data_IF_665054912793
#
_entry.id   IF_665054912793
#
_cell.length_a   1.000
_cell.length_b   1.000
_cell.length_c   1.000
_cell.angle_alpha   90.00
_cell.angle_beta   90.00
_cell.angle_gamma   90.00
#
_symmetry.space_group_name_H-M   'P 1'
#
loop_
_entity.id
_entity.type
_entity.pdbx_description
1 polymer ?
#
# COMPACT_ATOMS: atom_id res chain seq x y z
N UNK A 1 15.72 46.41 7.78
CA UNK A 1 15.12 45.00 8.64
C UNK A 1 14.51 44.56 7.93
N UNK A 2 15.19 42.93 7.58
CA UNK A 2 14.28 42.15 6.92
C UNK A 2 12.90 41.54 7.55
N UNK A 3 11.66 41.84 6.92
CA UNK A 3 10.14 41.26 6.99
C UNK A 3 10.68 39.98 7.46
N UNK A 4 10.09 39.32 8.98
CA UNK A 4 9.94 38.17 9.34
C UNK A 4 9.51 37.04 8.17
N UNK A 5 9.92 35.90 7.97
CA UNK A 5 9.01 35.15 7.52
C UNK A 5 8.27 34.43 7.40
N UNK A 6 7.04 34.77 7.30
CA UNK A 6 5.99 34.76 7.69
C UNK A 6 5.95 32.95 7.48
N UNK A 7 5.74 32.26 8.57
CA UNK A 7 5.64 30.77 9.05
C UNK A 7 4.36 30.49 8.27
N UNK A 8 4.68 30.13 7.13
CA UNK A 8 3.51 29.01 6.30
C UNK A 8 2.62 28.25 7.17
N UNK A 9 1.20 28.50 7.13
CA UNK A 9 0.00 27.40 7.83
C UNK A 9 0.33 26.03 7.62
N UNK A 10 1.09 25.34 8.51
CA UNK A 10 0.82 23.99 8.84
C UNK A 10 -0.35 22.92 8.36
N UNK A 11 -1.33 23.20 8.73
CA UNK A 11 -2.59 22.19 8.36
C UNK A 11 -3.27 22.26 7.29
N UNK A 12 -3.24 23.86 6.81
CA UNK A 12 -3.91 24.41 6.11
C UNK A 12 -3.53 25.00 4.63
N UNK A 13 -3.79 25.19 3.42
CA UNK A 13 -3.19 26.00 2.16
C UNK A 13 -3.63 27.86 3.14
N UNK A 14 -2.35 28.41 2.54
CA UNK A 14 -2.27 29.71 2.71
C UNK A 14 -2.42 30.41 1.54
N UNK A 15 -3.98 31.40 1.11
CA UNK A 15 -4.21 31.77 0.16
C UNK A 15 -3.31 32.70 -0.40
N UNK A 16 -2.42 33.66 0.08
CA UNK A 16 -1.37 34.68 0.20
C UNK A 16 0.14 33.92 -0.78
N UNK A 17 0.31 32.71 -0.02
CA UNK A 17 1.28 32.00 -0.47
C UNK A 17 1.22 31.13 -1.05
N UNK A 18 -0.24 30.92 -1.57
CA UNK A 18 -0.41 30.20 -3.03
C UNK A 18 -0.19 31.01 -4.32
N UNK A 19 -0.83 31.92 -4.36
CA UNK A 19 -0.83 33.81 -5.47
C UNK A 19 1.17 33.74 -5.79
N UNK A 20 1.66 33.69 -4.41
CA UNK A 20 3.17 33.96 -4.52
C UNK A 20 4.20 33.14 -5.18
N UNK A 21 3.44 31.78 -4.67
CA UNK A 21 4.19 30.31 -5.00
C UNK A 21 3.86 29.74 -6.31
N UNK A 22 2.64 30.32 -6.74
CA UNK A 22 2.27 29.77 -8.21
C UNK A 22 3.43 30.61 -9.28
N UNK A 23 3.69 31.65 -8.64
CA UNK A 23 5.37 32.10 -10.27
C UNK A 23 6.23 31.53 -10.48
N UNK A 24 6.73 30.60 -9.25
CA UNK A 24 7.81 29.81 -8.98
C UNK A 24 7.26 29.02 -10.02
N UNK A 25 9.06 28.71 -10.74
CA UNK A 25 9.40 27.24 -11.47
C UNK A 25 9.00 25.91 -10.57
N UNK A 26 8.36 24.87 -10.93
CA UNK A 26 8.68 23.42 -10.61
C UNK A 26 10.34 23.22 -10.55
N UNK A 27 10.86 22.15 -9.56
CA UNK A 27 12.37 21.57 -10.09
C UNK A 27 12.01 20.57 -10.23
N UNK A 28 13.03 19.69 -10.71
CA UNK A 28 13.10 18.31 -10.76
C UNK A 28 12.43 17.85 -9.49
N UNK A 29 12.67 17.83 -8.44
CA UNK A 29 13.15 17.26 -7.44
C UNK A 29 11.43 17.84 -7.00
N UNK A 30 10.88 18.92 -7.01
CA UNK A 30 9.41 18.51 -7.13
C UNK A 30 8.37 18.21 -7.78
N UNK A 31 9.16 17.83 -9.27
CA UNK A 31 7.65 16.87 -10.37
C UNK A 31 8.28 15.24 -9.85
N UNK A 32 9.58 15.29 -9.47
CA UNK A 32 9.60 13.39 -9.28
C UNK A 32 9.13 13.18 -7.57
N UNK A 33 8.54 14.14 -6.91
CA UNK A 33 7.76 14.04 -5.67
C UNK A 33 6.34 13.77 -5.92
N UNK A 34 5.90 14.93 -7.25
CA UNK A 34 4.22 14.62 -8.23
C UNK A 34 4.48 13.23 -8.25
N UNK A 35 5.29 12.74 -8.95
CA UNK A 35 5.05 11.26 -9.94
C UNK A 35 5.11 10.03 -8.76
N UNK A 36 6.31 10.63 -7.82
CA UNK A 36 6.29 9.13 -6.78
C UNK A 36 4.96 9.40 -6.14
N UNK A 37 4.29 10.59 -5.89
CA UNK A 37 3.09 10.57 -4.95
C UNK A 37 1.63 10.17 -5.78
N UNK A 38 1.80 10.40 -6.89
CA UNK A 38 1.09 9.78 -8.13
C UNK A 38 1.25 7.82 -8.11
N UNK A 39 2.17 7.88 -8.67
CA UNK A 39 2.65 5.82 -8.53
C UNK A 39 2.09 5.23 -7.26
N UNK A 40 2.12 6.25 -5.62
CA UNK A 40 2.02 5.47 -5.08
C UNK A 40 1.00 5.34 -4.08
N UNK A 41 -0.06 6.46 -4.94
CA UNK A 41 -1.75 6.85 -4.55
C UNK A 41 -1.38 7.81 -3.01
N UNK A 42 -1.12 7.15 -2.28
CA UNK A 42 -1.09 7.68 -0.80
C UNK A 42 0.35 7.38 -0.17
N UNK A 43 1.43 7.99 0.18
CA UNK A 43 2.64 7.84 0.31
C UNK A 43 2.98 8.79 1.84
N UNK A 44 3.74 8.45 2.86
CA UNK A 44 3.90 8.76 4.15
C UNK A 44 5.59 9.77 3.61
N UNK A 45 5.52 10.83 4.66
CA UNK A 45 6.66 11.67 3.91
C UNK A 45 7.92 11.11 4.13
N UNK A 46 8.36 10.15 5.08
CA UNK A 46 9.34 9.11 5.49
C UNK A 46 10.01 8.73 4.32
N UNK A 47 9.18 7.58 3.94
CA UNK A 47 8.97 6.91 2.90
C UNK A 47 9.42 7.75 1.43
N UNK A 48 8.50 9.16 0.90
CA UNK A 48 8.63 9.75 -0.02
C UNK A 48 9.82 10.66 -0.18
N UNK A 49 10.51 11.30 0.65
CA UNK A 49 11.90 11.52 0.84
C UNK A 49 13.08 10.88 0.50
N UNK A 50 12.60 9.52 1.14
CA UNK A 50 13.86 8.63 0.91
C UNK A 50 13.72 8.07 -0.55
N UNK A 51 12.59 8.10 -1.40
CA UNK A 51 12.54 7.40 -2.69
C UNK A 51 12.53 8.41 -3.92
N UNK A 52 12.25 9.79 -3.83
CA UNK A 52 12.80 11.26 -4.37
C UNK A 52 14.24 11.41 -4.02
N UNK A 53 14.96 11.02 -2.76
CA UNK A 53 16.51 11.60 -2.64
C UNK A 53 16.90 12.90 -2.62
N UNK A 54 18.19 12.93 -2.26
CA UNK A 54 18.78 14.04 -1.89
C UNK A 54 18.43 14.38 -0.88
N UNK A 55 18.48 16.51 -0.41
CA UNK A 55 18.86 16.50 0.85
C UNK A 55 17.51 16.53 1.42
N UNK A 56 17.02 16.15 2.64
CA UNK A 56 15.53 16.14 3.58
C UNK A 56 15.09 17.28 3.21
N UNK A 57 15.68 18.22 3.42
CA UNK A 57 15.03 19.52 3.95
C UNK A 57 14.75 20.27 2.74
N UNK A 58 14.97 20.06 1.54
CA UNK A 58 14.89 20.92 0.20
C UNK A 58 13.73 19.61 -0.21
N UNK A 59 13.61 18.41 -0.24
CA UNK A 59 12.43 17.86 0.08
C UNK A 59 11.31 18.22 0.40
N UNK A 60 11.06 18.24 1.88
CA UNK A 60 10.35 18.98 2.94
C UNK A 60 9.66 20.73 2.11
N UNK A 61 10.76 21.24 1.79
CA UNK A 61 10.88 22.60 1.34
C UNK A 61 9.78 22.92 -0.33
N UNK A 62 10.11 21.54 -0.76
CA UNK A 62 9.34 21.66 -2.06
C UNK A 62 8.07 21.01 -1.59
N UNK A 63 7.84 19.90 -1.01
CA UNK A 63 6.45 18.93 -0.28
C UNK A 63 5.48 20.72 -0.09
N UNK A 64 5.89 21.35 0.68
CA UNK A 64 5.27 22.48 1.18
C UNK A 64 4.95 23.48 -0.12
N UNK A 65 5.53 23.71 -0.51
CA UNK A 65 5.52 24.69 -2.16
C UNK A 65 4.23 23.79 -2.68
N UNK A 66 4.69 23.09 -3.43
CA UNK A 66 3.45 21.92 -3.94
C UNK A 66 2.08 21.58 -3.25
N UNK A 67 2.18 21.37 -1.79
CA UNK A 67 1.00 21.67 -1.10
C UNK A 67 -0.11 22.88 -1.31
N UNK A 68 0.66 24.27 -0.78
CA UNK A 68 0.33 25.41 -0.79
C UNK A 68 -0.11 26.13 -2.48
N UNK A 69 0.56 25.26 -3.70
CA UNK A 69 -0.06 25.75 -4.82
C UNK A 69 -1.02 24.71 -5.00
N UNK A 70 -1.72 23.79 -4.46
CA UNK A 70 -3.07 22.78 -4.75
C UNK A 70 -2.43 22.03 -5.39
N UNK A 71 -1.20 21.24 -5.91
CA UNK A 71 -0.70 20.02 -6.89
C UNK A 71 -0.65 19.01 -6.22
N UNK A 72 -0.95 18.99 -4.42
CA UNK A 72 -0.91 18.06 -4.22
C UNK A 72 -1.69 18.05 -2.70
N UNK A 73 -2.84 17.04 -2.30
CA UNK A 73 -2.82 17.51 -0.95
C UNK A 73 -2.22 16.40 0.31
N UNK A 74 -2.16 16.56 1.44
CA UNK A 74 -1.80 15.60 2.71
C UNK A 74 -2.77 16.08 4.00
N UNK A 75 -2.45 14.65 4.60
CA UNK A 75 -2.87 14.57 6.12
C UNK A 75 -2.22 13.89 7.06
N UNK A 76 -2.50 14.27 8.74
CA UNK A 76 -1.25 13.21 8.84
C UNK A 76 -2.64 12.74 10.37
N UNK A 77 -2.25 11.65 10.82
CA UNK A 77 -2.77 11.11 12.56
C UNK A 77 -2.41 11.16 13.10
N UNK A 78 -3.34 11.64 14.34
CA UNK A 78 -2.77 12.04 15.65
C UNK A 78 -2.57 10.99 16.85
N UNK A 79 -1.00 10.79 17.28
CA UNK A 79 -0.74 10.02 18.20
C UNK A 79 -2.04 9.87 19.92
N UNK A 80 -1.70 8.69 20.50
CA UNK A 80 -2.53 9.40 21.81
C UNK A 80 -2.96 10.10 22.34
N UNK A 81 -1.26 11.05 22.43
CA UNK A 81 -1.08 12.24 23.03
C UNK A 81 -1.33 13.33 22.18
N UNK A 82 -2.12 13.12 21.32
CA UNK A 82 -2.92 14.86 20.34
C UNK A 82 -1.70 15.38 19.85
N UNK A 83 -0.47 14.50 19.25
CA UNK A 83 0.64 14.94 18.88
C UNK A 83 0.26 14.76 17.69
N UNK A 84 0.71 15.16 16.40
CA UNK A 84 0.27 15.19 14.94
C UNK A 84 1.32 14.11 14.68
N UNK A 85 0.94 12.63 13.79
CA UNK A 85 2.12 12.30 13.08
C UNK A 85 3.04 13.20 12.32
N UNK A 86 3.19 12.11 10.92
CA UNK A 86 4.03 12.45 9.56
C UNK A 86 2.76 12.64 8.71
N UNK A 87 2.82 13.67 7.92
CA UNK A 87 1.98 13.84 6.93
C UNK A 87 2.30 12.62 5.65
N UNK A 88 0.88 12.31 5.46
CA UNK A 88 0.67 11.46 4.53
C UNK A 88 0.17 12.51 3.13
N UNK A 89 0.63 11.95 1.88
CA UNK A 89 0.36 12.61 0.46
C UNK A 89 -0.19 11.67 -0.22
N UNK A 90 -1.20 12.38 -0.95
CA UNK A 90 -1.99 12.01 -2.47
C UNK A 90 -2.11 13.37 -3.40
N UNK A 91 -2.40 12.52 -4.54
CA UNK A 91 -3.12 13.43 -5.44
C UNK A 91 -4.65 13.62 -5.54
N UNK A 92 -5.48 14.57 -4.95
CA UNK A 92 -6.67 15.04 -5.04
C UNK A 92 -7.25 16.13 -6.33
N UNK A 93 -6.38 16.50 -7.12
CA UNK A 93 -6.25 17.50 -8.07
C UNK A 93 -5.78 17.35 -9.95
N UNK A 94 -6.81 16.66 -10.43
CA UNK A 94 -6.07 16.60 -11.93
C UNK A 94 -4.79 17.45 -12.47
N UNK A 95 -4.75 18.54 -12.09
CA UNK A 95 -3.82 19.63 -12.68
C UNK A 95 -2.33 19.15 -12.52
N UNK A 96 -2.41 17.96 -11.70
CA UNK A 96 -0.64 17.89 -11.29
C UNK A 96 -1.20 17.03 -12.26
N UNK A 97 -1.10 16.33 -12.62
CA UNK A 97 -1.06 14.98 -13.95
C UNK A 97 -0.89 15.70 -14.68
N UNK A 98 -1.87 16.95 -15.39
CA UNK A 98 -2.12 17.31 -16.50
C UNK A 98 -0.26 18.54 -16.87
N UNK A 99 -0.17 18.62 -15.75
CA UNK A 99 1.39 19.21 -15.80
C UNK A 99 2.35 18.28 -15.90
N UNK A 100 2.27 16.94 -15.63
CA UNK A 100 3.04 16.07 -15.68
C UNK A 100 3.64 15.92 -16.96
N UNK A 101 2.21 15.75 -17.72
CA UNK A 101 1.99 15.37 -19.10
C UNK A 101 2.43 16.55 -20.16
N UNK A 102 2.49 17.47 -19.24
CA UNK A 102 2.66 18.63 -20.34
C UNK A 102 4.40 18.42 -20.12
N UNK A 103 5.23 18.32 -19.48
CA UNK A 103 6.50 18.54 -19.23
C UNK A 103 7.28 17.10 -19.94
N UNK A 104 5.87 16.21 -20.08
CA UNK A 104 6.31 14.91 -20.62
C UNK A 104 6.79 13.67 -20.07
N UNK A 105 6.35 13.83 -18.81
CA UNK A 105 7.36 12.87 -17.86
C UNK A 105 6.13 11.65 -17.31
N UNK A 106 4.84 11.76 -18.23
CA UNK A 106 3.64 10.62 -17.83
C UNK A 106 3.69 11.04 -19.44
N UNK A 107 3.13 9.38 -19.75
CA UNK A 107 2.55 9.76 -21.28
C UNK A 107 0.88 9.88 -20.85
N UNK A 108 0.48 11.23 -21.80
CA UNK A 108 -1.07 11.85 -21.22
C UNK A 108 -2.27 10.33 -21.87
N UNK A 109 -1.99 9.61 -22.42
CA UNK A 109 -2.54 8.33 -22.31
C UNK A 109 -2.66 7.20 -21.50
N UNK A 110 -1.79 7.28 -20.75
CA UNK A 110 -1.64 6.86 -19.45
C UNK A 110 -2.32 7.37 -17.89
N UNK A 111 -2.60 8.59 -17.92
CA UNK A 111 -3.52 9.08 -17.05
C UNK A 111 -4.87 8.67 -17.01
N UNK A 112 -5.12 8.54 -15.41
CA UNK A 112 -6.00 8.05 -14.72
C UNK A 112 -6.76 8.88 -14.41
N UNK A 113 -7.30 10.60 -14.67
CA UNK A 113 -7.28 11.65 -14.31
C UNK A 113 -9.01 10.81 -13.06
N UNK A 114 -9.32 10.25 -13.71
CA UNK A 114 -10.96 9.46 -13.00
C UNK A 114 -10.31 8.76 -11.78
N UNK A 115 -9.74 8.61 -11.88
CA UNK A 115 -8.88 7.68 -10.44
C UNK A 115 -8.96 8.87 -9.47
N UNK A 116 -7.98 9.93 -9.72
CA UNK A 116 -7.65 10.87 -9.19
C UNK A 116 -8.82 11.68 -8.43
N UNK A 117 -9.88 12.07 -9.30
CA UNK A 117 -11.39 12.54 -8.84
C UNK A 117 -12.47 11.62 -7.76
N UNK A 118 -11.99 10.20 -8.45
CA UNK A 118 -12.61 8.76 -7.51
C UNK A 118 -11.56 8.93 -6.22
N UNK A 119 -10.36 9.14 -5.64
CA UNK A 119 -9.71 9.19 -4.69
C UNK A 119 -10.25 10.28 -3.97
N UNK A 120 -10.54 11.44 -4.39
CA UNK A 120 -10.78 12.72 -3.58
C UNK A 120 -12.46 11.93 -2.92
N UNK A 121 -13.43 11.62 -4.29
CA UNK A 121 -14.66 11.35 -3.62
C UNK A 121 -14.66 10.25 -2.35
N UNK A 122 -14.11 9.03 -2.66
CA UNK A 122 -13.65 7.75 -1.77
C UNK A 122 -13.25 8.10 -0.75
N UNK A 123 -12.34 9.10 -0.30
CA UNK A 123 -11.83 9.87 0.83
C UNK A 123 -12.59 10.53 1.34
N UNK A 124 -13.77 11.01 0.45
CA UNK A 124 -14.83 12.01 1.68
C UNK A 124 -13.44 13.64 1.87
N UNK A 125 -12.83 13.91 1.16
CA UNK A 125 -12.32 14.68 1.55
C UNK A 125 -13.02 16.03 1.16
N UNK A 126 -13.21 16.99 2.20
CA UNK A 126 -14.28 18.39 1.91
C UNK A 126 -13.28 18.85 1.22
N UNK A 127 -14.04 19.64 -0.22
CA UNK A 127 -14.11 20.48 -1.32
C UNK A 127 -12.63 21.47 -0.88
N UNK A 128 -12.02 21.64 -1.12
CA UNK A 128 -11.43 22.61 -1.08
C UNK A 128 -11.43 24.20 -1.19
N UNK A 129 -12.29 24.58 0.22
CA UNK A 129 -12.71 25.43 0.10
C UNK A 129 -11.96 26.49 0.66
N UNK A 130 -10.63 26.10 1.34
CA UNK A 130 -9.51 26.44 1.73
C UNK A 130 -9.43 26.88 3.33
N UNK A 131 -10.42 26.35 3.92
CA UNK A 131 -10.85 25.71 5.56
C UNK A 131 -10.64 25.17 6.24
N UNK A 132 -10.60 23.46 5.57
CA UNK A 132 -10.66 22.48 6.40
C UNK A 132 -9.01 21.89 5.74
N UNK A 133 -8.35 21.64 7.31
CA UNK A 133 -7.39 20.97 7.37
C UNK A 133 -8.22 20.09 7.90
N UNK A 134 -7.26 18.55 7.29
CA UNK A 134 -7.29 16.96 7.72
C UNK A 134 -6.57 16.97 9.08
N UNK A 135 -5.98 18.23 9.72
CA UNK A 135 -5.90 18.52 11.02
C UNK A 135 -6.48 18.83 12.05
N UNK A 136 -7.89 18.47 11.66
CA UNK A 136 -9.07 18.68 12.59
C UNK A 136 -9.88 17.29 12.38
N UNK A 137 -9.42 16.66 11.67
CA UNK A 137 -10.10 15.41 11.07
C UNK A 137 -9.52 14.08 12.89
N UNK A 138 -8.51 14.15 13.20
CA UNK A 138 -8.09 13.66 14.05
C UNK A 138 -7.89 14.28 15.68
N UNK A 139 -8.62 15.33 15.75
CA UNK A 139 -8.94 16.24 16.97
C UNK A 139 -9.96 16.36 17.93
N UNK A 140 -10.65 14.36 17.17
CA UNK A 140 -12.26 14.31 17.64
C UNK A 140 -13.49 15.44 17.20
N UNK A 141 -13.59 16.09 16.51
CA UNK A 141 -14.45 17.04 15.82
C UNK A 141 -14.61 16.30 14.57
N UNK A 142 -13.43 15.47 14.14
CA UNK A 142 -14.17 14.83 12.76
C UNK A 142 -15.43 14.04 11.51
N UNK A 143 -15.48 14.43 10.55
CA UNK A 143 -16.83 13.74 10.08
C UNK A 143 -16.07 12.74 9.53
N UNK A 144 -14.74 11.97 9.89
CA UNK A 144 -14.42 11.40 8.88
C UNK A 144 -14.69 10.09 10.11
N UNK A 145 -15.65 8.85 9.14
CA UNK A 145 -15.87 7.63 10.26
C UNK A 145 -14.57 6.89 10.14
N UNK A 146 -14.58 5.68 11.27
CA UNK A 146 -14.09 4.83 11.12
C UNK A 146 -13.57 3.84 10.44
N UNK A 147 -14.81 3.96 9.45
CA UNK A 147 -14.30 3.22 7.68
C UNK A 147 -13.38 3.49 6.99
N UNK A 148 -13.43 4.99 7.22
CA UNK A 148 -12.51 6.11 6.07
C UNK A 148 -11.09 5.94 6.90
N UNK A 149 -10.95 5.79 7.99
CA UNK A 149 -9.83 6.04 8.78
C UNK A 149 -8.92 4.25 8.71
N UNK A 150 -10.21 3.67 8.70
CA UNK A 150 -9.55 2.10 8.14
C UNK A 150 -9.02 1.43 7.36
N UNK A 151 -9.34 2.24 5.86
CA UNK A 151 -9.07 2.41 4.67
C UNK A 151 -7.82 2.81 4.24
N UNK A 152 -7.62 4.44 4.75
CA UNK A 152 -6.54 4.98 4.89
C UNK A 152 -5.35 4.33 4.97
N UNK A 153 -5.54 3.72 6.54
CA UNK A 153 -4.49 2.58 6.89
C UNK A 153 -3.81 1.60 6.21
N UNK A 154 -4.92 1.29 5.99
CA UNK A 154 -4.90 -0.24 4.59
C UNK A 154 -3.89 0.43 3.29
N UNK A 155 -4.63 1.79 2.72
CA UNK A 155 -3.51 1.98 1.85
C UNK A 155 -2.50 2.51 2.03
N UNK A 156 -2.00 3.13 2.96
CA UNK A 156 -0.70 3.16 3.83
C UNK A 156 0.40 1.68 4.13
N UNK A 157 -0.46 0.85 4.21
CA UNK A 157 0.29 -0.39 4.68
C UNK A 157 0.92 -1.19 3.33
N UNK A 158 -0.21 -0.73 2.24
CA UNK A 158 -0.13 -1.23 0.78
C UNK A 158 1.67 -0.33 0.09
N UNK A 159 1.25 0.68 0.46
CA UNK A 159 2.07 1.64 -0.09
C UNK A 159 3.55 1.79 1.26
N UNK A 160 3.88 1.23 2.33
CA UNK A 160 5.10 0.73 2.40
C UNK A 160 5.60 -0.64 2.44
N UNK A 161 4.73 -1.19 1.84
CA UNK A 161 5.20 -3.02 1.63
C UNK A 161 5.65 -2.45 -0.33
N UNK A 162 4.98 -1.79 -0.60
CA UNK A 162 6.03 -1.56 -1.89
C UNK A 162 6.84 -0.34 -2.06
N UNK A 163 6.90 0.28 -1.06
CA UNK A 163 7.99 1.36 -0.56
C UNK A 163 9.33 0.73 -0.34
N UNK A 164 9.27 -0.36 0.47
CA UNK A 164 10.30 -1.29 1.13
C UNK A 164 10.84 -2.09 -0.47
N UNK A 165 10.25 -2.63 -1.37
CA UNK A 165 10.37 -3.65 -2.20
C UNK A 165 11.24 -2.54 -3.04
N UNK A 166 10.45 -0.86 -3.37
CA UNK A 166 11.50 -0.62 -4.62
C UNK A 166 12.71 0.10 -3.72
N UNK A 167 13.43 0.18 -2.29
CA UNK A 167 14.25 0.55 -1.78
C UNK A 167 14.92 -0.90 -1.57
N UNK A 168 14.77 -1.52 -1.30
CA UNK A 168 15.54 -2.91 -1.32
C UNK A 168 16.13 -3.60 -2.70
N UNK A 169 15.40 -3.45 -3.62
CA UNK A 169 15.60 -3.18 -5.10
C UNK A 169 17.00 -2.23 -5.26
N UNK A 170 16.74 -0.96 -4.72
CA UNK A 170 17.30 -0.04 -5.35
C UNK A 170 18.87 -0.43 -4.55
N UNK A 171 19.05 -0.95 -3.47
CA UNK A 171 19.97 -1.26 -2.02
C UNK A 171 20.62 -2.56 -2.99
N UNK A 172 20.14 -3.43 -3.80
CA UNK A 172 20.46 -4.62 -4.56
C UNK A 172 21.62 -4.37 -5.19
N UNK A 173 21.96 -3.23 -5.48
CA UNK A 173 22.85 -3.14 -7.01
C UNK A 173 22.70 -3.38 -8.42
N UNK A 174 21.28 -3.65 -8.81
CA UNK A 174 20.97 -4.16 -9.54
C UNK A 174 20.88 -5.63 -9.48
N UNK A 175 20.89 -6.49 -8.71
CA UNK A 175 20.88 -8.01 -8.38
C UNK A 175 19.48 -8.20 -8.42
N UNK A 176 18.58 -7.46 -7.76
CA UNK A 176 17.01 -8.02 -7.87
C UNK A 176 16.37 -6.45 -8.33
N UNK A 177 15.32 -6.68 -9.32
CA UNK A 177 14.84 -5.72 -10.00
C UNK A 177 13.49 -5.64 -9.32
N UNK A 178 12.27 -4.55 -9.38
CA UNK A 178 11.09 -4.70 -9.51
C UNK A 178 10.63 -4.32 -10.78
N UNK A 179 10.44 -5.03 -11.22
CA UNK A 179 9.97 -5.27 -12.96
C UNK A 179 8.46 -4.74 -13.18
N UNK A 180 7.59 -4.87 -11.78
CA UNK A 180 6.38 -4.38 -11.85
C UNK A 180 5.87 -4.24 -10.83
N UNK A 181 4.76 -3.66 -10.95
CA UNK A 181 4.27 -3.32 -9.88
C UNK A 181 2.59 -2.81 -10.11
N UNK A 182 1.31 -3.33 -10.09
CA UNK A 182 0.15 -3.00 -10.59
C UNK A 182 -0.68 -3.30 -8.78
N UNK A 183 -1.90 -2.27 -9.34
CA UNK A 183 -2.67 -2.12 -7.84
C UNK A 183 -4.05 -1.97 -8.32
N UNK A 184 -5.27 -2.15 -7.61
CA UNK A 184 -6.37 -1.57 -7.72
C UNK A 184 -7.39 -2.36 -8.62
N UNK A 185 -8.43 -1.66 -9.01
CA UNK A 185 -9.58 -2.48 -9.98
C UNK A 185 -9.13 -3.29 -10.72
N UNK A 186 -8.18 -2.85 -11.44
CA UNK A 186 -7.78 -3.90 -13.00
C UNK A 186 -7.22 -5.47 -12.40
N UNK A 187 -7.25 -5.56 -10.96
CA UNK A 187 -6.49 -7.32 -10.41
C UNK A 187 -7.84 -7.62 -9.89
N UNK A 188 -8.88 -7.14 -10.09
CA UNK A 188 -10.34 -7.67 -9.73
C UNK A 188 -11.05 -8.75 -10.60
N UNK A 189 -11.26 -9.40 -9.88
CA UNK A 189 -11.75 -10.95 -10.62
C UNK A 189 -12.81 -11.41 -9.73
N UNK A 190 -13.43 -12.17 -10.34
CA UNK A 190 -14.39 -12.97 -9.86
C UNK A 190 -14.26 -14.51 -10.36
N UNK A 191 -14.75 -15.38 -9.38
CA UNK A 191 -14.70 -17.02 -10.02
C UNK A 191 -16.23 -17.41 -9.25
N UNK A 192 -16.62 -18.72 -10.35
CA UNK A 192 -17.56 -19.46 -9.48
C UNK A 192 -17.30 -20.62 -9.14
N UNK A 193 -18.10 -21.23 -8.41
CA UNK A 193 -17.73 -22.06 -7.29
C UNK A 193 -18.80 -22.89 -6.05
N UNK A 194 -18.92 -23.64 -6.06
CA UNK A 194 -19.63 -24.30 -5.33
C UNK A 194 -19.87 -23.31 -4.14
N UNK A 195 -20.62 -23.03 -2.82
CA UNK A 195 -20.87 -22.64 -1.90
C UNK A 195 -20.19 -23.49 -0.86
N UNK A 196 -20.13 -22.84 0.06
CA UNK A 196 -19.30 -23.80 1.83
C UNK A 196 -20.41 -23.12 2.25
N UNK A 197 -20.72 -24.35 3.29
CA UNK A 197 -21.53 -23.75 4.81
C UNK A 197 -20.83 -24.56 5.56
N UNK A 198 -20.57 -24.13 6.76
CA UNK A 198 -20.20 -24.73 8.60
C UNK A 198 -21.09 -25.43 9.06
N UNK A 199 -20.77 -26.92 8.71
CA UNK A 199 -21.67 -27.60 9.66
C UNK A 199 -20.89 -28.68 10.52
N UNK A 200 -21.34 -28.72 11.85
CA UNK A 200 -20.67 -29.17 12.98
C UNK A 200 -19.38 -28.86 12.84
N UNK A 201 -19.01 -27.67 12.53
CA UNK A 201 -17.52 -27.01 12.99
C UNK A 201 -16.86 -27.29 11.40
N UNK A 202 -17.24 -27.73 10.99
CA UNK A 202 -16.46 -28.21 9.97
C UNK A 202 -17.28 -27.45 8.19
N UNK A 203 -16.17 -26.95 7.48
CA UNK A 203 -16.57 -25.79 6.37
C UNK A 203 -16.56 -27.73 4.76
N UNK A 204 -18.33 -27.59 4.42
CA UNK A 204 -18.58 -28.34 3.53
C UNK A 204 -18.70 -27.67 2.59
N UNK A 205 -18.87 -28.34 0.75
CA UNK A 205 -19.06 -27.52 -0.19
C UNK A 205 -20.34 -27.99 -0.35
N UNK A 206 -21.53 -27.48 -0.94
CA UNK A 206 -23.07 -27.09 -1.20
C UNK A 206 -23.11 -27.53 -2.72
N UNK A 207 -24.12 -27.76 -3.21
CA UNK A 207 -24.79 -28.02 -4.46
C UNK A 207 -24.78 -26.48 -4.90
N UNK A 208 -25.08 -25.74 -4.51
CA UNK A 208 -25.59 -24.09 -5.08
C UNK A 208 -24.27 -23.51 -5.04
N UNK A 209 -23.93 -22.68 -5.80
CA UNK A 209 -23.30 -21.77 -6.99
C UNK A 209 -22.64 -20.37 -6.44
N UNK A 210 -21.68 -20.43 -6.16
CA UNK A 210 -21.63 -18.91 -5.35
C UNK A 210 -20.38 -18.26 -6.19
N UNK A 211 -20.66 -16.37 -6.64
CA UNK A 211 -19.50 -16.02 -6.84
C UNK A 211 -18.21 -15.47 -6.11
N UNK A 212 -16.76 -16.25 -5.76
CA UNK A 212 -16.07 -15.62 -4.90
C UNK A 212 -15.01 -14.59 -5.76
N UNK A 213 -15.14 -13.32 -5.00
CA UNK A 213 -14.08 -12.08 -5.17
C UNK A 213 -13.27 -12.56 -5.16
N UNK A 214 -11.65 -12.60 -6.22
CA UNK A 214 -10.43 -12.49 -5.90
C UNK A 214 -10.46 -10.95 -5.87
N UNK A 215 -9.35 -9.94 -5.14
CA UNK A 215 -9.12 -8.87 -5.25
C UNK A 215 -8.03 -8.60 -4.64
N UNK A 216 -6.78 -9.02 -5.08
CA UNK A 216 -5.61 -8.41 -4.72
C UNK A 216 -5.35 -7.35 -4.36
N UNK A 217 -4.60 -6.52 -3.47
CA UNK A 217 -4.19 -5.51 -2.94
C UNK A 217 -3.26 -4.78 -4.16
N UNK A 218 -2.38 -5.71 -4.05
CA UNK A 218 -1.72 -5.44 -5.15
C UNK A 218 -0.85 -6.79 -6.29
N UNK A 219 -0.12 -7.00 -7.42
CA UNK A 219 0.64 -7.68 -8.00
C UNK A 219 1.96 -7.05 -8.73
N UNK A 220 3.07 -7.78 -8.10
CA UNK A 220 4.08 -7.47 -8.66
C UNK A 220 5.19 -8.75 -8.76
N UNK A 221 6.40 -8.59 -9.64
CA UNK A 221 7.07 -9.32 -10.30
C UNK A 221 8.82 -8.61 -9.95
N UNK A 222 9.51 -9.61 -9.24
CA UNK A 222 10.68 -9.46 -9.25
C UNK A 222 11.43 -9.93 -9.61
N UNK A 223 12.72 -9.62 -10.55
CA UNK A 223 13.64 -10.31 -11.41
C UNK A 223 15.25 -10.30 -10.56
N UNK A 224 15.55 -11.21 -10.68
CA UNK A 224 16.75 -11.68 -10.18
C UNK A 224 18.09 -11.71 -11.44
N UNK A 225 19.46 -10.79 -11.36
CA UNK A 225 20.02 -10.09 -12.56
C UNK A 225 20.23 -12.30 -12.97
N UNK A 226 20.43 -12.96 -11.93
CA UNK A 226 21.05 -14.44 -12.35
C UNK A 226 19.52 -15.35 -13.29
N UNK A 227 18.18 -14.44 -13.00
CA UNK A 227 17.57 -15.71 -13.49
C UNK A 227 17.02 -15.18 -15.13
N UNK A 228 16.40 -15.90 -15.91
CA UNK A 228 15.94 -15.28 -17.10
C UNK A 228 14.36 -14.61 -16.96
N UNK A 229 13.80 -15.27 -16.39
CA UNK A 229 12.22 -14.89 -15.75
C UNK A 229 12.00 -14.52 -14.55
N UNK A 230 11.06 -13.11 -14.57
CA UNK A 230 10.89 -12.46 -13.74
C UNK A 230 9.78 -13.67 -12.81
N UNK A 231 9.56 -13.66 -11.11
CA UNK A 231 8.77 -14.28 -9.86
C UNK A 231 7.50 -13.24 -9.53
N UNK A 232 6.64 -13.54 -10.01
CA UNK A 232 5.16 -12.67 -9.59
C UNK A 232 4.65 -13.58 -8.62
N UNK A 233 4.09 -12.22 -7.93
CA UNK A 233 3.63 -12.27 -6.57
C UNK A 233 2.01 -11.53 -6.45
N UNK A 234 1.37 -11.95 -5.93
CA UNK A 234 0.08 -11.17 -4.91
C UNK A 234 0.58 -10.74 -3.56
N UNK A 235 -0.16 -9.21 -3.54
CA UNK A 235 0.21 -9.26 -1.91
C UNK A 235 -1.44 -8.71 -1.21
N UNK A 236 -1.49 -8.96 -0.19
CA UNK A 236 -2.79 -8.57 0.42
C UNK A 236 -2.58 -7.88 1.94
N UNK A 237 -2.78 -6.66 2.36
CA UNK A 237 -2.71 -6.16 3.45
C UNK A 237 -3.88 -6.48 3.91
N UNK A 238 -3.85 -7.37 5.17
CA UNK A 238 -4.71 -7.59 6.22
C UNK A 238 -4.95 -7.04 7.99
N UNK A 239 -5.63 -6.17 8.01
CA UNK A 239 -5.61 -4.99 9.28
C UNK A 239 -6.58 -6.24 9.81
N UNK A 240 -7.03 -6.99 10.37
CA UNK A 240 -7.76 -7.72 11.25
C UNK A 240 -9.27 -7.33 11.42
N UNK A 241 -9.92 -7.01 9.89
CA UNK A 241 -11.25 -7.15 10.30
C UNK A 241 -12.04 -8.00 9.47
N UNK A 242 -11.04 -9.25 9.20
CA UNK A 242 -12.35 -9.95 8.72
C UNK A 242 -12.79 -11.13 9.39
N UNK A 243 -14.12 -11.34 9.62
CA UNK A 243 -14.47 -12.67 10.54
C UNK A 243 -13.96 -13.83 9.94
N UNK A 244 -13.87 -15.09 10.49
CA UNK A 244 -13.20 -16.43 10.03
C UNK A 244 -14.10 -17.22 8.64
N UNK A 245 -14.62 -16.71 8.27
CA UNK A 245 -16.09 -16.72 7.30
C UNK A 245 -15.37 -16.36 5.74
N UNK A 246 -15.04 -14.66 5.97
CA UNK A 246 -14.38 -14.00 5.30
C UNK A 246 -13.69 -14.33 4.77
N UNK A 247 -12.40 -14.55 6.20
CA UNK A 247 -11.27 -14.88 5.41
C UNK A 247 -11.09 -16.53 4.52
N UNK A 248 -11.92 -17.35 4.89
CA UNK A 248 -11.56 -19.08 4.43
C UNK A 248 -12.06 -18.47 2.74
N UNK A 249 -13.11 -17.65 2.95
CA UNK A 249 -13.81 -17.34 1.45
C UNK A 249 -12.57 -15.92 0.30
N UNK A 250 -11.89 -15.60 0.93
CA UNK A 250 -11.03 -15.06 0.72
C UNK A 250 -9.77 -16.03 0.06
N UNK A 251 -9.57 -16.27 1.05
CA UNK A 251 -8.24 -17.56 0.91
C UNK A 251 -9.03 -18.36 -0.39
N UNK A 252 -9.86 -19.07 -0.03
CA UNK A 252 -10.71 -19.71 -1.02
C UNK A 252 -10.60 -19.46 -2.62
N UNK A 253 -10.80 -17.88 -2.64
CA UNK A 253 -10.95 -17.21 -4.16
C UNK A 253 -9.63 -17.27 -4.41
N UNK A 254 -8.88 -16.96 -3.56
CA UNK A 254 -7.57 -16.50 -4.44
C UNK A 254 -6.71 -18.08 -5.26
N UNK A 255 -7.21 -19.35 -3.93
CA UNK A 255 -6.72 -20.99 -4.64
C UNK A 255 -7.58 -21.03 -5.53
N UNK A 256 -8.86 -20.94 -5.81
CA UNK A 256 -9.63 -21.26 -7.11
C UNK A 256 -9.22 -20.54 -8.11
N UNK A 257 -8.93 -19.22 -8.15
CA UNK A 257 -8.65 -18.36 -9.71
C UNK A 257 -7.15 -19.14 -10.08
N UNK A 258 -6.18 -19.00 -9.20
CA UNK A 258 -4.89 -19.42 -9.30
C UNK A 258 -4.26 -20.76 -9.17
N UNK A 259 -4.78 -21.85 -8.44
CA UNK A 259 -4.56 -23.52 -8.65
C UNK A 259 -5.81 -24.01 -9.47
N UNK A 260 -6.83 -24.02 -9.22
CA UNK A 260 -7.86 -24.87 -9.64
C UNK A 260 -8.07 -24.42 -11.02
N UNK A 261 -8.57 -23.03 -11.19
CA UNK A 261 -8.86 -22.42 -12.65
C UNK A 261 -7.59 -21.79 -13.52
N UNK A 262 -6.22 -21.46 -13.00
CA UNK A 262 -5.63 -20.76 -13.75
C UNK A 262 -6.03 -19.56 -14.45
N UNK A 263 -6.63 -19.09 -14.06
CA UNK A 263 -7.41 -17.66 -14.16
C UNK A 263 -5.85 -16.29 -14.75
N UNK A 264 -5.20 -16.56 -14.06
CA UNK A 264 -4.05 -15.69 -14.03
C UNK A 264 -3.57 -15.03 -14.96
N UNK A 265 -3.53 -16.64 -16.03
CA UNK A 265 -3.01 -16.09 -17.39
C UNK A 265 -3.85 -14.97 -18.56
N UNK A 266 -4.92 -15.29 -18.39
CA UNK A 266 -6.06 -14.47 -19.11
C UNK A 266 -6.19 -12.99 -18.38
N UNK A 267 -6.48 -13.55 -17.09
CA UNK A 267 -6.35 -11.53 -16.21
C UNK A 267 -5.44 -10.97 -16.42
N UNK A 268 -4.03 -11.27 -16.21
CA UNK A 268 -2.84 -10.50 -15.52
C UNK A 268 -1.90 -11.37 -16.94
N UNK A 269 -1.72 -11.72 -18.17
CA UNK A 269 -0.73 -12.53 -18.64
C UNK A 269 0.48 -13.08 -18.34
N UNK A 270 0.03 -13.52 -16.84
CA UNK A 270 1.07 -14.61 -16.26
C UNK A 270 0.96 -16.04 -16.51
N UNK A 271 1.59 -16.60 -16.38
CA UNK A 271 1.81 -17.87 -16.70
C UNK A 271 1.66 -18.69 -15.13
N UNK A 272 2.27 -18.03 -14.44
CA UNK A 272 2.71 -18.40 -12.72
C UNK A 272 2.12 -17.57 -11.90
N UNK A 273 1.69 -17.49 -10.97
CA UNK A 273 2.13 -16.79 -9.72
C UNK A 273 3.08 -17.77 -8.41
N UNK A 274 3.83 -17.16 -8.07
CA UNK A 274 4.53 -17.79 -7.51
C UNK A 274 4.08 -18.04 -5.93
N UNK A 275 3.52 -16.72 -5.29
CA UNK A 275 2.77 -16.97 -3.79
C UNK A 275 1.66 -15.87 -4.22
N UNK A 276 0.63 -15.81 -3.09
CA UNK A 276 0.01 -14.68 -2.22
C UNK A 276 0.44 -14.16 -1.27
N UNK A 277 1.10 -13.47 -0.87
CA UNK A 277 1.53 -12.92 0.40
C UNK A 277 0.68 -12.09 1.12
N UNK A 278 0.37 -12.25 2.48
CA UNK A 278 -0.35 -11.60 3.25
C UNK A 278 0.32 -11.50 4.55
N UNK A 279 0.30 -9.86 4.65
CA UNK A 279 0.61 -9.39 5.77
C UNK A 279 -0.06 -8.67 6.40
N UNK A 280 0.03 -8.44 8.02
CA UNK A 280 -0.66 -8.73 8.84
C UNK A 280 -0.23 -7.15 9.86
N UNK A 281 -1.28 -7.06 10.78
CA UNK A 281 -0.28 -6.17 12.33
C UNK A 281 0.87 -6.62 12.74
N UNK A 282 0.41 -7.77 13.40
CA UNK A 282 1.02 -8.76 14.32
C UNK A 282 1.48 -10.37 13.90
N UNK A 283 2.04 -11.01 14.73
CA UNK A 283 2.33 -12.33 14.42
C UNK A 283 1.58 -12.83 14.72
N UNK A 284 0.53 -13.08 15.60
CA UNK A 284 -0.48 -13.44 16.55
C UNK A 284 -1.33 -13.92 15.39
N UNK A 285 -1.83 -12.62 14.92
CA UNK A 285 -2.83 -12.91 13.48
C UNK A 285 -2.17 -13.70 12.63
N UNK A 286 -0.55 -13.45 11.96
CA UNK A 286 -0.40 -13.72 11.05
C UNK A 286 -0.38 -15.37 11.20
N UNK A 287 -0.41 -16.09 12.69
CA UNK A 287 -0.80 -17.44 13.00
C UNK A 287 -1.45 -17.73 12.52
N UNK A 288 -2.79 -16.95 12.94
CA UNK A 288 -4.22 -16.75 13.11
C UNK A 288 -4.66 -17.30 11.44
N UNK A 289 -4.41 -16.10 10.55
CA UNK A 289 -4.40 -17.02 9.02
C UNK A 289 -3.71 -17.88 8.24
N UNK A 290 -2.34 -18.13 8.73
CA UNK A 290 -1.92 -19.34 8.40
C UNK A 290 -2.99 -21.12 8.83
N UNK A 291 -3.69 -20.86 9.92
CA UNK A 291 -3.73 -21.97 10.51
C UNK A 291 -5.31 -21.91 9.46
N UNK A 292 -6.06 -20.63 9.36
CA UNK A 292 -7.26 -20.34 8.82
C UNK A 292 -7.02 -21.14 7.18
N UNK A 293 -5.76 -20.93 6.58
CA UNK A 293 -5.21 -21.22 5.12
C UNK A 293 -5.43 -22.96 5.12
N UNK A 294 -5.37 -23.38 6.41
CA UNK A 294 -5.11 -25.41 6.26
C UNK A 294 -6.34 -25.38 6.22
N UNK A 295 -7.64 -24.85 6.44
CA UNK A 295 -8.92 -25.73 6.26
C UNK A 295 -9.04 -25.86 5.36
N UNK A 296 -9.93 -27.16 4.62
CA UNK A 296 -10.06 -28.14 3.95
C UNK A 296 -11.12 -27.40 2.50
N UNK A 297 -11.77 -26.56 3.58
CA UNK A 297 -12.66 -25.80 2.63
C UNK A 297 -11.87 -24.32 2.00
N UNK A 298 -10.60 -23.81 2.21
CA UNK A 298 -10.03 -23.09 1.00
C UNK A 298 -8.84 -23.32 -0.22
N UNK A 299 -8.20 -25.14 -0.29
CA UNK A 299 -7.45 -25.94 -0.61
C UNK A 299 -8.18 -27.29 -0.98
N UNK A 300 -9.10 -27.74 -0.35
CA UNK A 300 -9.20 -29.08 -0.17
C UNK A 300 -8.09 -29.92 0.66
N UNK A 301 -8.46 -31.14 0.66
CA UNK A 301 -7.74 -32.29 1.41
C UNK A 301 -6.24 -31.71 1.68
N UNK A 302 -5.42 -31.15 1.48
CA UNK A 302 -3.88 -30.87 1.36
C UNK A 302 -3.77 -29.53 1.48
N UNK A 303 -3.51 -29.18 2.77
CA UNK A 303 -3.23 -27.31 2.29
C UNK A 303 -1.86 -26.94 1.70
N UNK A 304 -2.03 -25.81 1.23
CA UNK A 304 -1.08 -25.11 0.11
C UNK A 304 -0.02 -24.44 0.20
N UNK A 305 1.17 -24.66 -0.29
CA UNK A 305 2.13 -23.71 0.17
C UNK A 305 2.02 -22.20 -1.28
N UNK A 306 0.68 -22.25 -2.01
CA UNK A 306 0.34 -20.60 -2.30
C UNK A 306 0.19 -19.38 -1.60
N UNK A 307 -0.14 -19.52 -0.10
CA UNK A 307 -0.09 -18.57 0.37
C UNK A 307 0.89 -18.53 1.41
N UNK A 308 1.45 -17.16 1.76
CA UNK A 308 3.05 -16.87 2.78
C UNK A 308 2.25 -15.68 3.47
N UNK A 309 2.33 -15.94 4.49
CA UNK A 309 1.74 -15.07 5.82
C UNK A 309 3.22 -14.09 6.77
N UNK A 310 3.26 -12.99 6.94
CA UNK A 310 4.07 -12.18 7.51
C UNK A 310 3.25 -11.10 8.94
N UNK A 311 4.02 -10.56 8.72
CA UNK A 311 3.70 -9.52 10.00
C UNK A 311 4.66 -8.21 10.12
N UNK A 312 3.63 -6.67 10.13
CA UNK A 312 4.70 -5.32 9.82
C UNK A 312 5.23 -5.49 10.74
N UNK A 313 5.17 -6.14 12.52
CA UNK A 313 6.54 -6.02 13.49
C UNK A 313 8.04 -6.37 12.98
N UNK A 314 7.74 -6.85 11.92
CA UNK A 314 9.13 -7.69 10.98
C UNK A 314 9.59 -6.39 10.22
N UNK A 315 9.42 -5.36 9.78
CA UNK A 315 9.51 -4.02 9.22
C UNK A 315 8.99 -2.77 9.91
N UNK A 316 9.57 -3.14 11.26
CA UNK A 316 9.53 -2.15 11.98
C UNK A 316 10.25 -2.15 13.15
N UNK A 317 11.38 -0.85 13.44
CA UNK A 317 11.72 -0.95 14.80
C UNK A 317 11.12 -0.66 15.84
N UNK A 318 11.08 -1.87 17.15
CA UNK A 318 10.69 -1.75 18.12
C UNK A 318 11.66 -0.85 18.96
N UNK A 319 11.13 0.54 19.38
CA UNK A 319 11.65 1.20 19.99
C UNK A 319 11.87 0.96 21.22
N UNK A 320 13.04 0.67 22.22
CA UNK A 320 13.09 0.56 23.94
C UNK A 320 12.43 1.60 24.66
N UNK A 321 12.01 2.52 24.31
CA UNK A 321 11.15 3.70 24.55
C UNK A 321 9.76 3.20 23.90
N UNK A 322 8.69 2.58 24.57
CA UNK A 322 7.00 2.78 24.76
C UNK A 322 6.27 3.50 23.97
N UNK A 323 7.34 5.07 24.01
CA UNK A 323 6.46 6.46 24.11
C UNK A 323 7.67 6.51 22.57
N UNK A 324 8.58 6.27 22.10
CA UNK A 324 8.74 6.22 20.53
C UNK A 324 8.30 5.46 19.34
N UNK A 325 7.73 6.54 18.64
CA UNK A 325 7.00 5.94 16.94
C UNK A 325 7.85 5.09 16.84
N UNK A 326 6.77 4.15 16.06
CA UNK A 326 7.40 2.75 15.31
C UNK A 326 7.98 3.32 13.93
N UNK A 327 8.91 3.49 13.94
CA UNK A 327 9.78 4.08 12.61
C UNK A 327 10.04 2.76 11.84
N UNK A 328 9.70 3.07 10.51
CA UNK A 328 10.02 1.70 9.80
C UNK A 328 10.74 1.49 9.40
N UNK A 329 11.37 0.16 9.67
CA UNK A 329 12.88 0.39 9.89
C UNK A 329 13.12 -0.33 8.65
N UNK A 330 12.58 -0.63 7.70
CA UNK A 330 13.14 -0.74 5.97
C UNK A 330 13.17 0.25 5.40
N UNK A 331 13.39 1.75 6.11
CA UNK A 331 13.74 3.22 5.89
C UNK A 331 14.85 2.97 6.09
N UNK A 332 16.09 2.36 6.78
CA UNK A 332 16.82 2.26 7.38
C UNK A 332 18.09 0.87 6.82
N UNK A 333 17.24 0.17 6.96
CA UNK A 333 17.48 -1.18 6.36
C UNK A 333 16.85 -1.89 5.17
N UNK A 334 16.64 -1.40 4.12
CA UNK A 334 15.53 -2.00 3.34
C UNK A 334 15.92 -3.58 2.44
N UNK A 335 17.12 -4.20 2.89
CA UNK A 335 17.17 -5.53 2.56
C UNK A 335 16.48 -6.05 3.69
N UNK A 336 15.81 -6.04 4.44
CA UNK A 336 14.86 -6.80 5.61
C UNK A 336 13.82 -7.45 4.97
N UNK A 337 12.88 -7.03 3.86
CA UNK A 337 12.41 -7.24 2.76
C UNK A 337 12.34 -8.47 2.29
N UNK A 338 13.31 -9.02 1.94
CA UNK A 338 14.75 -10.11 1.63
C UNK A 338 14.99 -11.25 2.19
N UNK A 339 14.72 -10.58 3.72
CA UNK A 339 14.83 -11.74 4.59
C UNK A 339 13.69 -13.00 5.07
N UNK A 340 14.05 -13.79 5.53
CA UNK A 340 13.49 -14.88 5.06
C UNK A 340 11.79 -15.11 6.45
N UNK A 341 11.31 -14.23 6.05
CA UNK A 341 9.94 -13.34 6.95
C UNK A 341 8.72 -14.14 6.90
N UNK A 342 8.17 -14.73 5.64
CA UNK A 342 7.17 -15.61 5.59
C UNK A 342 7.23 -17.42 5.89
N UNK A 343 5.98 -17.38 6.59
CA UNK A 343 5.65 -18.56 6.65
C UNK A 343 4.69 -19.14 5.83
N UNK A 344 4.21 -20.93 5.32
CA UNK A 344 3.65 -21.02 4.75
C UNK A 344 2.57 -21.99 5.58
N UNK A 345 1.39 -22.19 4.78
CA UNK A 345 0.25 -23.21 5.90
C UNK A 345 1.32 -24.53 5.84
N UNK A 346 2.48 -24.81 5.35
CA UNK A 346 3.10 -26.18 5.21
C UNK A 346 4.32 -25.81 6.29
N UNK A 347 4.71 -24.93 6.67
CA UNK A 347 5.40 -25.01 8.02
C UNK A 347 5.14 -25.61 8.92
N UNK A 348 5.76 -26.31 9.75
CA UNK A 348 5.81 -27.20 11.25
C UNK A 348 6.68 -25.78 12.11
N UNK A 349 6.73 -26.16 13.34
CA UNK A 349 7.19 -25.45 14.52
C UNK A 349 8.72 -25.85 14.55
N UNK A 350 9.47 -24.66 13.74
CA UNK A 350 11.25 -24.72 14.05
C UNK A 350 11.17 -24.63 12.08
N UNK A 351 10.37 -24.74 11.27
CA UNK A 351 10.76 -24.47 9.87
C UNK A 351 11.34 -23.12 9.92
N UNK A 352 11.86 -23.25 8.69
CA UNK A 352 12.68 -21.56 8.39
C UNK A 352 11.86 -21.24 7.43
N UNK A 353 11.44 -19.79 7.77
CA UNK A 353 10.71 -18.82 6.77
C UNK A 353 11.10 -19.06 5.14
N UNK A 354 10.44 -18.71 4.63
CA UNK A 354 10.49 -18.58 2.95
C UNK A 354 10.84 -16.97 2.43
N UNK A 355 11.81 -16.35 2.11
CA UNK A 355 12.35 -15.17 1.38
C UNK A 355 11.44 -14.78 0.13
N UNK A 356 11.31 -13.97 -0.36
CA UNK A 356 10.91 -13.35 -1.84
C UNK A 356 11.90 -14.16 -2.33
N UNK A 357 13.30 -13.87 -1.93
CA UNK A 357 14.29 -14.34 -3.01
C UNK A 357 14.82 -15.98 -3.45
N UNK A 358 13.60 -16.76 -2.77
CA UNK A 358 13.62 -18.25 -2.37
C UNK A 358 13.42 -18.93 -3.93
#
# INVERSE_FOLDING_TARGET
>A
MSKPQQRLRKFSRDPQATTQLSRRHLTHTSLAAIETIERYRLIPTSLLIKLVGGNQRNVYRHLQVLYHRGLVNRFCFFGPSGRPGEFNYFLDNPSALELLAELGNIDPNTLDIEAVKRNREKWSLPADDGATTLGEWDAGQSEVSEGQRYFLRHELMISRFHGALELACRASDGQVELADWRQGAALWNRVEANRIARNAGRWTETDDTEHIAHRPDALFSLKRSDEAEARHYLYEADRKTSNSSRLIRKLRGHFLFIVKYKRQLEAYGLNRIRAVLIETLDTRWAEVLRQAARDPAVSGRKPTSLFWFTSSEFFAKRSDNEQKRQVPYFLDNPQIIFNKLWLTPLSEVGDSPRSLLD
#
